data_IF_268382848675
#
_entry.id   IF_268382848675
#
_cell.length_a   1.000
_cell.length_b   1.000
_cell.length_c   1.000
_cell.angle_alpha   90.00
_cell.angle_beta   90.00
_cell.angle_gamma   90.00
#
_symmetry.space_group_name_H-M   'P 1'
#
loop_
_entity.id
_entity.type
_entity.pdbx_description
1 polymer ?
#
# COMPACT_ATOMS: atom_id res chain seq x y z
N UNK A 1 32.38 54.58 -43.15
CA UNK A 1 31.86 55.84 -42.54
C UNK A 1 30.23 56.07 -42.01
N UNK A 2 29.79 56.55 -41.06
CA UNK A 2 30.29 57.24 -40.29
C UNK A 2 29.96 56.79 -38.71
N UNK A 3 30.34 56.90 -37.49
CA UNK A 3 30.22 57.65 -36.69
C UNK A 3 28.96 58.68 -36.23
N UNK A 4 28.46 58.44 -34.83
CA UNK A 4 29.11 59.18 -33.56
C UNK A 4 28.34 58.97 -32.62
N UNK A 5 28.70 58.21 -31.34
CA UNK A 5 28.89 58.79 -30.34
C UNK A 5 28.29 60.19 -29.60
N UNK A 6 27.97 59.59 -27.93
CA UNK A 6 28.27 60.70 -26.65
C UNK A 6 27.52 60.19 -26.02
N UNK A 7 28.27 59.04 -24.83
CA UNK A 7 28.76 59.69 -23.48
C UNK A 7 27.25 60.25 -22.07
N UNK A 8 27.58 59.42 -21.30
CA UNK A 8 28.67 58.85 -20.17
C UNK A 8 27.86 60.44 -19.25
N UNK A 9 28.24 59.07 -17.81
CA UNK A 9 28.01 60.12 -16.80
C UNK A 9 27.91 59.13 -15.77
N UNK A 10 29.37 58.45 -15.17
CA UNK A 10 29.78 57.87 -14.07
C UNK A 10 29.08 58.54 -12.50
N UNK A 11 28.83 57.60 -11.59
CA UNK A 11 29.09 58.40 -10.07
C UNK A 11 29.69 57.01 -9.45
N UNK A 12 30.67 56.95 -9.55
CA UNK A 12 31.37 55.97 -7.86
C UNK A 12 30.58 56.02 -6.98
N UNK A 13 30.75 55.49 -6.02
CA UNK A 13 30.09 55.42 -4.15
C UNK A 13 30.72 53.94 -4.00
N UNK A 14 31.95 54.17 -3.88
CA UNK A 14 32.82 52.67 -2.44
C UNK A 14 32.12 51.82 -1.58
N UNK A 15 32.58 50.63 -1.62
CA UNK A 15 32.71 49.90 -0.38
C UNK A 15 33.20 50.51 0.05
N UNK A 16 32.63 50.07 2.24
CA UNK A 16 33.64 49.53 3.13
C UNK A 16 33.30 48.26 3.28
N UNK A 17 34.26 46.96 3.27
CA UNK A 17 34.57 46.15 3.81
C UNK A 17 34.31 46.49 5.66
N UNK A 18 33.85 45.72 6.20
CA UNK A 18 34.23 45.62 7.76
C UNK A 18 33.79 44.43 8.47
N UNK A 19 34.18 42.84 7.99
CA UNK A 19 33.65 41.76 9.07
C UNK A 19 34.19 42.18 10.62
N UNK A 20 33.56 41.48 11.44
CA UNK A 20 33.88 40.78 12.28
C UNK A 20 32.55 39.92 12.67
N UNK A 21 33.31 38.59 12.46
CA UNK A 21 32.64 36.81 12.95
C UNK A 21 33.00 36.51 14.79
N UNK A 22 32.23 35.93 15.55
CA UNK A 22 31.25 35.46 15.48
C UNK A 22 30.26 35.50 16.90
N UNK A 23 29.05 35.16 16.56
CA UNK A 23 28.28 34.64 17.61
C UNK A 23 27.18 33.72 17.79
N UNK A 24 27.22 32.67 18.05
CA UNK A 24 26.46 31.21 18.58
C UNK A 24 25.39 31.96 18.18
N UNK A 25 24.35 31.30 17.96
CA UNK A 25 22.80 31.49 17.86
C UNK A 25 22.35 30.21 16.80
N UNK A 26 22.40 29.01 17.40
CA UNK A 26 21.52 27.96 16.46
C UNK A 26 20.13 28.41 17.10
N UNK A 27 19.69 29.62 16.16
CA UNK A 27 18.03 28.63 15.94
C UNK A 27 18.06 27.70 14.94
N UNK A 28 17.96 26.28 14.74
CA UNK A 28 17.50 25.50 14.67
C UNK A 28 16.10 25.93 14.09
N UNK A 29 15.41 26.75 13.01
CA UNK A 29 14.57 27.04 12.87
C UNK A 29 14.92 25.92 11.38
N UNK A 30 14.23 24.26 12.09
CA UNK A 30 13.20 23.51 11.88
C UNK A 30 12.29 24.11 10.95
N UNK A 31 12.21 24.70 9.94
CA UNK A 31 10.74 24.73 8.90
C UNK A 31 10.16 23.20 9.17
N UNK A 32 9.76 23.29 10.08
CA UNK A 32 8.59 22.67 10.21
C UNK A 32 7.52 22.57 9.27
N UNK A 33 7.84 22.41 8.11
CA UNK A 33 6.75 22.55 6.73
C UNK A 33 5.55 21.72 7.29
N UNK A 34 4.31 22.73 7.73
CA UNK A 34 3.53 22.90 8.14
C UNK A 34 3.20 22.26 6.71
N UNK A 35 2.46 20.96 6.65
CA UNK A 35 1.52 19.87 5.04
C UNK A 35 0.68 21.44 5.15
N UNK A 36 0.75 21.95 3.89
CA UNK A 36 -0.02 22.97 3.73
C UNK A 36 -1.71 22.37 3.01
N UNK A 37 -2.68 22.69 4.36
CA UNK A 37 -3.64 22.28 4.43
C UNK A 37 -4.36 23.50 4.20
N UNK A 38 -6.10 23.07 3.07
CA UNK A 38 -7.06 24.21 3.12
C UNK A 38 -7.41 24.62 4.17
N UNK A 39 -7.80 26.09 4.05
CA UNK A 39 -8.78 26.63 5.75
C UNK A 39 -10.03 25.47 5.23
N UNK A 40 -10.51 25.49 5.92
CA UNK A 40 -11.73 24.89 6.94
C UNK A 40 -12.98 24.91 5.74
N UNK A 41 -13.09 26.31 5.16
CA UNK A 41 -14.25 26.13 4.26
C UNK A 41 -14.03 26.02 2.54
N UNK A 42 -12.67 25.81 2.28
CA UNK A 42 -12.17 25.81 1.18
C UNK A 42 -12.06 24.18 1.29
N UNK A 43 -11.27 23.00 1.91
CA UNK A 43 -11.32 22.07 2.31
C UNK A 43 -12.77 21.43 2.12
N UNK A 44 -13.73 21.85 2.52
CA UNK A 44 -15.15 21.01 2.65
C UNK A 44 -15.95 21.61 1.64
N UNK A 45 -15.46 23.08 0.44
CA UNK A 45 -15.75 22.65 -0.36
C UNK A 45 -15.25 22.08 -1.58
N UNK A 46 -14.28 21.36 -1.46
CA UNK A 46 -13.44 20.79 -2.20
C UNK A 46 -14.04 19.49 -2.36
N UNK A 47 -14.14 19.12 -0.90
CA UNK A 47 -14.80 17.45 -0.58
C UNK A 47 -15.91 17.35 -1.16
N UNK A 48 -16.84 18.30 -0.84
CA UNK A 48 -18.29 18.50 -1.55
C UNK A 48 -18.35 18.34 -3.02
N UNK A 49 -17.48 19.02 -3.55
CA UNK A 49 -17.10 18.51 -5.09
C UNK A 49 -17.24 17.59 -5.45
N UNK A 50 -16.17 16.94 -4.38
CA UNK A 50 -15.13 15.71 -5.31
C UNK A 50 -16.31 14.69 -4.52
N UNK A 51 -17.41 14.56 -3.45
CA UNK A 51 -18.49 13.80 -3.13
C UNK A 51 -19.43 13.69 -4.29
N UNK A 52 -19.85 14.93 -4.62
CA UNK A 52 -20.61 15.17 -6.24
C UNK A 52 -20.36 14.59 -7.36
N UNK A 53 -19.11 14.61 -7.99
CA UNK A 53 -18.42 13.81 -8.87
C UNK A 53 -18.81 12.38 -8.57
N UNK A 54 -18.10 12.03 -7.15
CA UNK A 54 -18.57 10.89 -6.87
C UNK A 54 -19.56 9.38 -7.18
N UNK A 55 -20.53 10.93 -6.55
CA UNK A 55 -22.10 10.65 -7.00
C UNK A 55 -22.41 10.24 -8.43
N UNK A 56 -22.09 11.09 -8.93
CA UNK A 56 -21.68 10.83 -10.76
C UNK A 56 -21.53 9.61 -11.35
N UNK A 57 -19.88 9.34 -10.96
CA UNK A 57 -19.18 8.09 -10.97
C UNK A 57 -20.14 6.76 -10.74
N UNK A 58 -20.92 6.65 -9.37
CA UNK A 58 -21.34 5.64 -8.77
C UNK A 58 -22.81 5.54 -9.85
N UNK A 59 -23.33 6.47 -10.32
CA UNK A 59 -24.40 6.66 -11.57
C UNK A 59 -23.84 5.78 -12.67
N UNK A 60 -23.08 6.56 -12.88
CA UNK A 60 -22.15 5.23 -14.05
C UNK A 60 -21.84 3.87 -14.03
N UNK A 61 -20.99 3.83 -12.79
CA UNK A 61 -21.00 2.51 -12.32
C UNK A 61 -22.09 1.34 -12.39
N UNK A 62 -23.38 1.99 -11.57
CA UNK A 62 -25.07 1.24 -12.24
C UNK A 62 -24.80 1.24 -13.14
N UNK A 63 -25.01 2.09 -14.03
CA UNK A 63 -25.16 1.68 -15.83
C UNK A 63 -24.18 0.80 -16.49
N UNK A 64 -23.25 0.11 -16.17
CA UNK A 64 -22.05 -0.57 -16.45
C UNK A 64 -21.05 0.47 -17.16
N UNK A 65 -21.34 1.45 -17.37
CA UNK A 65 -20.62 2.41 -17.95
C UNK A 65 -19.22 2.79 -17.06
N UNK A 66 -18.12 1.27 -16.94
CA UNK A 66 -17.24 1.12 -16.08
C UNK A 66 -15.76 2.71 -16.28
N UNK A 67 -16.11 2.38 -17.99
CA UNK A 67 -14.40 3.37 -17.93
C UNK A 67 -14.77 4.95 -18.01
N UNK A 68 -16.18 5.23 -17.91
CA UNK A 68 -16.86 6.47 -18.00
C UNK A 68 -16.65 6.87 -16.77
N UNK A 69 -17.23 5.72 -15.23
CA UNK A 69 -17.30 5.79 -14.30
C UNK A 69 -15.75 6.19 -13.54
N UNK A 70 -14.27 5.26 -14.11
CA UNK A 70 -13.42 5.89 -13.89
C UNK A 70 -12.95 6.75 -14.42
N UNK A 71 -12.76 7.27 -14.90
CA UNK A 71 -12.61 8.70 -15.61
C UNK A 71 -13.05 9.71 -14.36
N UNK A 72 -14.23 9.38 -13.97
CA UNK A 72 -15.10 10.77 -12.93
C UNK A 72 -14.95 10.29 -11.68
N UNK A 73 -14.47 9.16 -11.66
CA UNK A 73 -13.66 8.43 -10.21
C UNK A 73 -12.10 9.50 -9.96
N UNK A 74 -11.51 9.83 -11.40
CA UNK A 74 -10.03 10.06 -11.37
C UNK A 74 -10.14 11.71 -11.20
N UNK A 75 -11.16 12.35 -11.46
CA UNK A 75 -11.76 13.53 -11.60
C UNK A 75 -12.00 14.27 -10.37
N UNK A 76 -13.09 13.17 -9.20
CA UNK A 76 -13.03 13.11 -7.94
C UNK A 76 -11.92 13.42 -7.16
N UNK A 77 -10.81 12.16 -7.35
CA UNK A 77 -9.82 12.36 -6.76
C UNK A 77 -8.61 13.42 -6.86
N UNK A 78 -8.97 13.88 -8.23
CA UNK A 78 -8.02 15.10 -8.47
C UNK A 78 -8.94 16.60 -7.75
N UNK A 79 -10.29 16.03 -7.48
CA UNK A 79 -10.69 17.95 -6.37
C UNK A 79 -10.29 17.30 -5.19
N UNK A 80 -10.40 16.35 -4.51
CA UNK A 80 -9.97 15.72 -3.28
C UNK A 80 -8.61 15.99 -2.77
N UNK A 81 -8.80 17.00 -1.74
CA UNK A 81 -7.11 17.13 -0.83
C UNK A 81 -6.33 15.72 -0.47
N UNK A 82 -5.29 15.46 -1.20
CA UNK A 82 -4.93 14.00 -1.47
C UNK A 82 -4.49 14.15 0.43
N UNK A 83 -4.10 14.65 1.11
CA UNK A 83 -4.19 14.21 3.00
C UNK A 83 -5.41 13.67 3.68
N UNK A 84 -6.74 13.64 2.88
CA UNK A 84 -7.81 13.54 3.40
C UNK A 84 -7.83 11.92 2.75
N UNK A 85 -7.01 10.91 3.70
CA UNK A 85 -6.58 9.39 3.41
C UNK A 85 -8.36 8.76 3.32
N UNK A 86 -8.98 9.13 3.72
CA UNK A 86 -10.35 8.47 3.95
C UNK A 86 -10.94 8.48 2.45
N UNK A 87 -10.78 9.83 2.07
CA UNK A 87 -11.90 9.91 0.86
C UNK A 87 -10.97 9.37 -0.12
N UNK A 88 -9.78 9.44 -0.14
CA UNK A 88 -8.85 8.74 -1.62
C UNK A 88 -9.19 7.30 -1.12
N UNK A 89 -9.39 6.81 0.01
CA UNK A 89 -9.20 5.69 -0.19
C UNK A 89 -10.35 5.04 -0.79
N UNK A 90 -11.63 5.86 -0.49
CA UNK A 90 -13.00 5.12 -0.95
C UNK A 90 -13.28 5.25 -2.68
N UNK A 91 -12.66 6.34 -2.93
CA UNK A 91 -12.43 5.98 -4.05
C UNK A 91 -11.93 5.85 -5.53
N UNK A 92 -10.29 5.19 -4.63
CA UNK A 92 -9.79 4.33 -5.42
C UNK A 92 -10.15 2.66 -5.04
N UNK A 93 -10.59 2.52 -4.08
CA UNK A 93 -11.85 1.14 -3.85
C UNK A 93 -12.77 1.20 -4.54
N UNK A 94 -13.26 1.83 -5.13
CA UNK A 94 -14.36 1.95 -6.20
C UNK A 94 -13.95 2.11 -7.46
N UNK A 95 -12.66 3.11 -7.87
CA UNK A 95 -12.20 2.15 -9.06
C UNK A 95 -11.39 1.32 -9.30
N UNK A 96 -11.26 0.41 -8.05
CA UNK A 96 -10.64 -1.29 -8.32
C UNK A 96 -11.89 -2.47 -8.32
N UNK A 97 -13.07 -1.48 -7.91
CA UNK A 97 -14.32 -1.94 -8.49
C UNK A 97 -14.75 -1.98 -9.98
N UNK A 98 -14.44 -1.37 -10.70
CA UNK A 98 -14.42 -0.84 -11.82
C UNK A 98 -13.50 -1.43 -13.24
N UNK A 99 -12.44 -1.76 -12.16
CA UNK A 99 -11.10 -2.43 -12.83
C UNK A 99 -11.83 -4.13 -12.68
N UNK A 100 -12.44 -4.24 -11.85
CA UNK A 100 -13.08 -6.02 -11.45
C UNK A 100 -14.45 -6.25 -12.65
N UNK A 101 -14.76 -4.87 -12.86
CA UNK A 101 -16.17 -5.23 -13.84
C UNK A 101 -15.39 -5.14 -15.30
N UNK A 102 -14.14 -5.23 -15.59
CA UNK A 102 -13.28 -4.78 -16.61
C UNK A 102 -12.73 -6.00 -17.07
N UNK A 103 -12.56 -7.16 -16.01
CA UNK A 103 -11.43 -8.23 -15.73
C UNK A 103 -10.16 -7.47 -16.09
N UNK A 104 -9.37 -5.80 -15.74
CA UNK A 104 -7.96 -5.91 -16.01
C UNK A 104 -8.02 -5.82 -14.69
N UNK A 105 -7.30 -7.24 -13.88
CA UNK A 105 -6.91 -7.56 -13.21
C UNK A 105 -5.94 -6.66 -12.30
N UNK A 106 -4.74 -6.12 -13.10
CA UNK A 106 -3.66 -5.75 -12.64
C UNK A 106 -4.07 -4.35 -12.52
N UNK A 107 -4.69 -3.75 -13.17
CA UNK A 107 -5.40 -2.52 -12.90
C UNK A 107 -5.89 -2.27 -11.19
N UNK A 108 -6.88 -3.19 -11.30
CA UNK A 108 -7.90 -3.81 -9.83
C UNK A 108 -6.84 -3.85 -8.49
N UNK A 109 -5.68 -4.64 -9.00
CA UNK A 109 -4.39 -5.04 -7.57
C UNK A 109 -4.16 -3.60 -7.01
N UNK A 110 -3.74 -3.00 -8.20
CA UNK A 110 -2.66 -1.57 -7.93
C UNK A 110 -4.04 -0.60 -7.44
N UNK A 111 -4.93 -0.23 -7.67
CA UNK A 111 -5.93 0.55 -7.07
C UNK A 111 -6.47 0.09 -5.95
N UNK A 112 -6.36 -1.10 -5.76
CA UNK A 112 -7.03 -1.85 -4.02
C UNK A 112 -5.83 -1.51 -3.39
N UNK A 113 -4.61 -1.80 -3.75
CA UNK A 113 -3.32 -1.65 -2.85
C UNK A 113 -2.97 -0.01 -2.23
N UNK A 114 -3.36 0.81 -3.76
CA UNK A 114 -3.27 2.46 -3.09
C UNK A 114 -4.49 2.67 -2.55
N UNK A 115 -5.52 1.85 -2.59
CA UNK A 115 -6.83 2.11 -1.27
C UNK A 115 -6.26 1.85 -0.11
N UNK A 116 -5.73 0.68 0.27
CA UNK A 116 -5.17 0.07 1.18
C UNK A 116 -3.94 0.63 2.43
N UNK A 117 -3.17 1.17 1.23
CA UNK A 117 -2.20 1.83 1.46
C UNK A 117 -2.86 3.51 2.59
N UNK A 118 -3.66 3.70 2.42
CA UNK A 118 -4.28 5.28 2.85
C UNK A 118 -5.15 4.88 4.24
N UNK A 119 -5.38 3.90 3.95
CA UNK A 119 -6.12 2.94 4.87
C UNK A 119 -5.47 2.84 6.49
N UNK A 120 -4.30 2.31 6.07
CA UNK A 120 -2.75 1.93 6.83
C UNK A 120 -2.57 3.02 7.66
N UNK A 121 -2.86 4.05 7.28
CA UNK A 121 -1.98 5.98 7.87
C UNK A 121 -3.32 5.89 8.86
N UNK A 122 -4.08 5.42 8.36
CA UNK A 122 -5.89 5.95 9.37
C UNK A 122 -5.55 5.05 10.46
N UNK A 123 -5.67 3.54 10.27
CA UNK A 123 -5.65 2.45 11.06
C UNK A 123 -4.82 1.71 11.17
N UNK A 124 -3.35 1.79 11.69
CA UNK A 124 -1.99 0.81 11.46
C UNK A 124 -2.97 -1.12 11.91
N UNK A 125 -2.52 -1.23 10.55
CA UNK A 125 -3.02 -3.09 11.11
C UNK A 125 -1.46 -3.28 12.02
N UNK A 126 -1.76 -3.87 13.09
CA UNK A 126 -0.82 -4.83 13.93
C UNK A 126 0.33 -5.66 13.43
N UNK A 127 1.97 -5.51 12.96
CA UNK A 127 2.32 -6.51 12.51
C UNK A 127 2.32 -7.78 12.20
N UNK A 128 2.04 -8.47 11.47
CA UNK A 128 1.57 -9.99 11.48
C UNK A 128 3.25 -10.41 11.97
N UNK A 129 2.58 -10.83 12.91
CA UNK A 129 4.24 -11.91 13.59
C UNK A 129 4.88 -12.87 12.32
N UNK A 130 5.64 -12.79 11.50
CA UNK A 130 5.98 -13.45 10.32
C UNK A 130 7.30 -13.87 11.28
N UNK A 131 6.64 -14.96 11.65
CA UNK A 131 8.00 -15.67 12.51
C UNK A 131 7.91 -16.81 11.60
N UNK A 132 9.14 -16.52 10.25
CA UNK A 132 9.75 -17.45 9.86
C UNK A 132 11.00 -17.65 11.02
N UNK A 133 11.03 -19.37 11.46
CA UNK A 133 12.23 -19.84 11.79
C UNK A 133 13.26 -19.09 11.01
N UNK A 134 14.42 -18.64 11.79
CA UNK A 134 15.78 -18.77 11.85
C UNK A 134 16.31 -18.92 13.51
N UNK A 135 16.89 -19.01 13.88
CA UNK A 135 17.25 -19.72 15.34
C UNK A 135 18.72 -18.70 15.32
N UNK A 136 18.55 -17.53 16.19
CA UNK A 136 19.96 -17.64 16.92
C UNK A 136 19.01 -16.48 18.05
N UNK A 137 19.31 -16.95 19.32
CA UNK A 137 19.18 -16.87 20.66
C UNK A 137 19.95 -15.20 20.79
N UNK A 138 19.03 -14.24 20.80
CA UNK A 138 19.59 -12.88 21.65
C UNK A 138 18.71 -12.60 22.65
N UNK A 139 18.96 -12.27 23.94
CA UNK A 139 18.39 -11.99 25.33
C UNK A 139 18.56 -10.41 24.54
N UNK A 140 17.66 -9.61 24.21
CA UNK A 140 17.20 -8.60 25.82
C UNK A 140 16.37 -7.46 25.17
N UNK A 141 15.13 -6.39 26.12
CA UNK A 141 14.31 -5.74 26.50
C UNK A 141 12.90 -6.09 26.39
N UNK A 142 12.07 -6.64 27.15
CA UNK A 142 10.74 -5.97 27.67
C UNK A 142 10.47 -4.25 26.62
N UNK A 143 9.24 -4.60 25.38
CA UNK A 143 8.78 -3.35 24.96
C UNK A 143 7.36 -3.88 25.01
N UNK A 144 6.55 -3.67 26.52
CA UNK A 144 5.16 -3.80 26.67
C UNK A 144 4.38 -2.69 26.01
N UNK A 145 3.91 -3.31 24.53
CA UNK A 145 2.59 -1.96 23.92
C UNK A 145 1.24 -2.24 25.07
N UNK A 146 1.55 -1.18 25.45
CA UNK A 146 -0.12 -1.00 25.71
C UNK A 146 -1.07 -0.93 24.95
N UNK A 147 -1.81 -1.58 24.56
CA UNK A 147 -3.02 -1.36 24.34
C UNK A 147 -3.76 0.29 25.49
N UNK A 148 -3.64 1.05 24.82
CA UNK A 148 -4.08 2.16 25.23
C UNK A 148 -5.86 1.97 25.27
N UNK A 149 -5.98 0.80 25.98
CA UNK A 149 -7.96 0.64 26.86
C UNK A 149 -7.75 2.27 27.95
N UNK A 150 -7.83 3.50 27.22
CA UNK A 150 -7.53 4.61 27.87
C UNK A 150 -9.07 4.66 28.68
N UNK A 151 -9.75 3.60 29.86
CA UNK A 151 -10.50 3.68 31.02
C UNK A 151 -10.93 5.27 30.66
N UNK A 152 -11.61 6.02 29.88
CA UNK A 152 -11.95 7.65 30.73
C UNK A 152 -12.94 7.42 31.43
N UNK A 153 -12.61 7.53 32.64
CA UNK A 153 -13.83 7.56 33.30
C UNK A 153 -14.38 8.90 33.33
N UNK A 154 -15.49 8.83 33.47
CA UNK A 154 -16.92 9.67 32.80
C UNK A 154 -16.53 10.56 34.38
N UNK A 155 -16.30 11.77 34.84
CA UNK A 155 -16.67 12.30 36.07
C UNK A 155 -17.82 12.66 36.17
N UNK A 156 -18.32 12.29 36.89
CA UNK A 156 -20.38 12.69 37.25
C UNK A 156 -20.36 13.85 37.86
N UNK A 157 -19.84 15.13 37.56
CA UNK A 157 -19.79 16.60 38.15
C UNK A 157 -20.22 17.39 37.11
N UNK A 158 -20.21 17.16 35.39
CA UNK A 158 -21.08 17.63 34.47
C UNK A 158 -21.99 16.89 33.45
N UNK A 159 -23.15 17.07 33.11
CA UNK A 159 -23.86 15.95 32.31
C UNK A 159 -23.86 16.44 30.65
N UNK A 160 -23.34 17.89 30.88
CA UNK A 160 -23.01 18.48 29.57
C UNK A 160 -21.61 17.81 28.82
N UNK A 161 -20.84 17.72 29.49
CA UNK A 161 -19.62 17.64 29.35
C UNK A 161 -19.49 15.97 28.85
N UNK A 162 -20.54 14.99 29.76
CA UNK A 162 -20.40 13.72 29.44
C UNK A 162 -20.94 13.20 28.09
N UNK A 163 -21.96 14.45 27.77
CA UNK A 163 -22.56 13.91 26.65
C UNK A 163 -22.32 14.14 25.36
N UNK A 164 -21.31 15.20 25.58
CA UNK A 164 -19.78 15.83 24.27
C UNK A 164 -19.12 14.52 24.11
N UNK A 165 -18.33 14.12 25.16
CA UNK A 165 -17.59 13.13 25.48
C UNK A 165 -18.02 11.94 24.91
N UNK A 166 -19.51 11.42 25.00
CA UNK A 166 -19.67 9.98 24.30
C UNK A 166 -20.42 10.32 23.14
N UNK A 167 -20.73 11.49 22.99
CA UNK A 167 -20.76 11.82 20.93
C UNK A 167 -19.33 11.61 20.62
N UNK A 168 -17.82 12.15 20.88
CA UNK A 168 -16.45 12.22 20.42
C UNK A 168 -16.78 10.74 20.19
N UNK A 169 -16.80 9.76 21.18
CA UNK A 169 -16.67 8.30 21.51
C UNK A 169 -16.89 7.56 20.28
N UNK A 170 -18.55 7.83 19.82
CA UNK A 170 -19.21 7.05 19.16
C UNK A 170 -19.00 7.76 17.83
N UNK A 171 -18.70 9.08 17.38
CA UNK A 171 -17.77 9.65 15.88
C UNK A 171 -17.18 8.80 15.62
N UNK A 172 -15.98 8.83 16.57
CA UNK A 172 -14.74 7.83 16.49
C UNK A 172 -14.59 6.31 16.50
N UNK A 173 -15.89 5.63 16.87
CA UNK A 173 -16.39 4.12 16.71
C UNK A 173 -17.02 4.20 14.91
N UNK A 174 -17.68 5.28 14.78
CA UNK A 174 -17.90 5.45 13.40
C UNK A 174 -17.25 5.36 12.24
N UNK A 175 -16.12 6.28 12.97
CA UNK A 175 -14.97 6.96 11.77
C UNK A 175 -14.10 5.20 11.53
N UNK A 176 -14.29 4.47 12.36
CA UNK A 176 -13.09 3.45 12.84
C UNK A 176 -13.79 1.99 12.18
N UNK A 177 -15.44 1.90 12.00
CA UNK A 177 -16.13 1.00 11.45
C UNK A 177 -15.74 1.55 9.99
N UNK A 178 -16.09 2.57 9.14
CA UNK A 178 -16.31 3.50 7.97
C UNK A 178 -14.89 3.01 7.31
N UNK A 179 -14.17 2.83 7.99
CA UNK A 179 -12.57 2.37 7.76
C UNK A 179 -12.52 1.30 7.38
N UNK A 180 -12.45 0.59 7.87
CA UNK A 180 -12.80 -1.16 8.28
C UNK A 180 -13.53 -1.58 7.16
N UNK A 181 -14.80 -1.13 7.02
CA UNK A 181 -15.86 -1.87 5.91
C UNK A 181 -15.33 -1.12 4.68
N UNK A 182 -14.29 -0.07 4.58
CA UNK A 182 -13.53 0.19 3.32
C UNK A 182 -12.37 -0.93 2.93
N UNK A 183 -11.81 -1.27 3.85
CA UNK A 183 -10.41 -2.10 4.25
C UNK A 183 -10.99 -3.39 3.83
N UNK A 184 -12.00 -3.87 4.22
CA UNK A 184 -12.67 -5.24 4.01
C UNK A 184 -12.98 -5.52 2.40
N UNK A 185 -13.87 -4.42 1.89
CA UNK A 185 -13.89 -4.16 0.40
C UNK A 185 -12.40 -3.94 -0.44
N UNK A 186 -11.59 -3.26 -0.35
CA UNK A 186 -10.12 -3.58 -1.05
C UNK A 186 -9.47 -4.75 -0.74
N UNK A 187 -9.53 -5.28 0.47
CA UNK A 187 -9.15 -6.65 0.46
C UNK A 187 -9.57 -7.43 -0.84
N UNK A 188 -10.75 -7.54 -0.15
CA UNK A 188 -11.49 -8.85 -1.06
C UNK A 188 -11.48 -8.41 -2.67
N UNK A 189 -11.87 -6.82 -2.90
CA UNK A 189 -11.29 -6.50 -4.78
C UNK A 189 -9.80 -7.44 -4.81
N UNK A 190 -8.89 -6.52 -3.84
CA UNK A 190 -7.34 -7.03 -4.45
C UNK A 190 -7.08 -8.82 -4.65
N UNK A 191 -7.57 -9.37 -3.08
CA UNK A 191 -7.69 -10.80 -3.13
C UNK A 191 -8.58 -11.27 -4.52
N UNK A 192 -9.71 -10.74 -5.30
CA UNK A 192 -10.21 -11.30 -6.25
C UNK A 192 -9.77 -11.03 -7.45
N UNK A 193 -8.87 -9.86 -7.77
CA UNK A 193 -7.79 -9.50 -8.77
C UNK A 193 -6.84 -10.37 -8.77
N UNK A 194 -6.26 -10.53 -8.02
CA UNK A 194 -4.68 -12.01 -7.56
C UNK A 194 -5.28 -13.44 -7.94
N UNK A 195 -6.15 -13.71 -7.55
CA UNK A 195 -6.98 -14.69 -7.74
C UNK A 195 -7.22 -15.37 -9.29
N UNK A 196 -7.27 -14.19 -10.03
CA UNK A 196 -8.17 -14.61 -11.45
C UNK A 196 -6.78 -14.16 -12.33
N UNK A 197 -5.46 -13.17 -11.80
CA UNK A 197 -4.55 -13.21 -12.72
C UNK A 197 -3.69 -14.72 -12.74
N UNK A 198 -3.54 -14.91 -11.38
CA UNK A 198 -3.12 -16.04 -11.43
C UNK A 198 -1.46 -16.07 -10.97
N UNK A 199 -0.74 -17.29 -11.13
CA UNK A 199 0.71 -17.32 -10.83
C UNK A 199 1.11 -16.96 -9.47
N UNK A 200 2.00 -17.88 -9.39
CA UNK A 200 2.59 -17.99 -7.88
C UNK A 200 2.19 -16.91 -6.62
N UNK A 201 3.06 -15.63 -7.39
CA UNK A 201 3.19 -14.97 -6.23
C UNK A 201 2.00 -14.15 -6.07
N UNK A 202 0.91 -13.40 -7.14
CA UNK A 202 -0.49 -13.45 -7.29
C UNK A 202 -1.26 -14.47 -5.81
N UNK A 203 -1.47 -15.43 -6.83
CA UNK A 203 -2.00 -16.90 -5.72
C UNK A 203 -1.63 -16.75 -4.03
N UNK A 204 -0.71 -16.61 -4.06
CA UNK A 204 0.26 -16.75 -2.29
C UNK A 204 -0.74 -15.20 -1.90
N UNK A 205 -0.26 -13.94 -2.82
CA UNK A 205 -0.86 -12.27 -1.92
C UNK A 205 -2.11 -12.75 -2.04
N UNK A 206 -3.24 -13.54 -3.12
CA UNK A 206 -4.58 -13.90 -2.63
C UNK A 206 -4.84 -14.07 -1.19
N UNK A 207 -4.26 -15.60 -0.72
CA UNK A 207 -4.05 -16.34 0.50
C UNK A 207 -4.17 -15.27 1.52
N UNK A 208 -3.11 -14.82 1.65
CA UNK A 208 -2.72 -12.97 2.50
C UNK A 208 -4.22 -12.70 2.80
N UNK A 209 -4.48 -12.07 1.69
CA UNK A 209 -5.88 -10.96 1.63
C UNK A 209 -7.15 -11.22 2.27
N UNK A 210 -7.19 -12.63 1.72
CA UNK A 210 -8.49 -13.34 2.57
C UNK A 210 -8.02 -13.91 4.26
N UNK A 211 -7.12 -14.18 4.76
CA UNK A 211 -6.42 -14.34 5.74
C UNK A 211 -6.84 -13.53 6.87
N UNK A 212 -6.50 -12.13 6.11
CA UNK A 212 -6.58 -10.94 6.68
C UNK A 212 -8.13 -10.32 6.92
N UNK A 213 -9.09 -10.97 5.79
CA UNK A 213 -10.65 -11.23 5.59
C UNK A 213 -10.90 -11.85 6.75
N UNK A 214 -10.65 -13.11 7.02
CA UNK A 214 -10.56 -13.75 8.14
C UNK A 214 -10.85 -13.54 9.37
N UNK A 215 -9.88 -12.56 9.57
CA UNK A 215 -9.54 -11.77 11.26
C UNK A 215 -10.53 -10.84 11.43
N UNK A 216 -11.32 -10.35 10.86
CA UNK A 216 -11.92 -8.85 10.87
C UNK A 216 -13.87 -9.99 11.27
N UNK A 217 -14.13 -9.18 12.54
CA UNK A 217 -15.09 -9.45 13.43
C UNK A 217 -16.45 -9.17 11.91
N UNK A 218 -16.29 -7.83 11.79
CA UNK A 218 -17.38 -7.28 11.37
C UNK A 218 -17.92 -7.37 9.84
N UNK A 219 -17.25 -8.46 8.99
CA UNK A 219 -17.58 -9.22 7.75
C UNK A 219 -18.63 -9.82 7.73
N UNK A 220 -19.42 -9.02 6.51
CA UNK A 220 -20.93 -10.21 6.55
C UNK A 220 -20.87 -11.38 6.41
N UNK A 221 -22.07 -12.39 6.37
CA UNK A 221 -21.78 -13.97 6.42
C UNK A 221 -22.14 -14.30 4.98
N UNK A 222 -22.38 -13.24 3.99
CA UNK A 222 -21.85 -13.56 2.42
C UNK A 222 -20.97 -13.79 2.24
N UNK A 223 -19.95 -12.93 2.29
CA UNK A 223 -18.15 -12.03 2.56
C UNK A 223 -17.96 -13.51 2.79
N UNK A 224 -18.34 -13.82 4.39
CA UNK A 224 -17.52 -14.93 4.99
C UNK A 224 -17.24 -16.14 4.42
N UNK A 225 -18.69 -16.60 3.91
CA UNK A 225 -18.47 -17.81 2.83
C UNK A 225 -17.81 -17.89 1.67
N UNK A 226 -17.50 -16.80 1.48
CA UNK A 226 -16.37 -16.58 -0.42
C UNK A 226 -14.76 -16.51 0.24
N UNK A 227 -14.73 -16.06 1.24
CA UNK A 227 -13.43 -16.19 1.72
C UNK A 227 -13.21 -17.13 2.47
N UNK A 228 -14.11 -18.18 3.66
CA UNK A 228 -13.83 -19.59 3.67
C UNK A 228 -13.79 -20.44 2.35
N UNK A 229 -14.51 -20.57 1.52
CA UNK A 229 -14.18 -21.09 0.19
C UNK A 229 -12.96 -20.93 -0.62
N UNK A 230 -12.66 -19.69 -0.68
CA UNK A 230 -11.23 -19.24 -1.39
C UNK A 230 -9.87 -19.47 -0.41
N UNK A 231 -10.15 -19.68 0.78
CA UNK A 231 -8.95 -20.23 1.13
C UNK A 231 -9.02 -22.21 1.50
N UNK A 232 -10.48 -22.78 1.33
CA UNK A 232 -10.06 -24.17 0.87
C UNK A 232 -9.50 -24.31 -0.26
N UNK A 233 -9.90 -23.55 -1.68
CA UNK A 233 -9.53 -24.23 -2.85
C UNK A 233 -8.11 -23.30 -3.31
N UNK A 234 -7.56 -22.02 -2.78
CA UNK A 234 -6.81 -21.22 -3.34
C UNK A 234 -4.87 -22.29 -3.02
N UNK A 235 -4.84 -22.90 -2.03
CA UNK A 235 -3.75 -23.50 -1.70
C UNK A 235 -3.10 -24.64 -3.08
N UNK A 236 -4.40 -25.18 -3.45
CA UNK A 236 -3.99 -26.53 -4.41
C UNK A 236 -3.13 -25.84 -5.57
N UNK A 237 -3.80 -24.67 -5.62
CA UNK A 237 -3.51 -23.88 -7.30
C UNK A 237 -2.08 -22.87 -7.42
N UNK A 238 -1.89 -22.61 -5.78
CA UNK A 238 -0.85 -22.22 -5.43
C UNK A 238 0.27 -23.39 -5.71
N UNK A 239 0.41 -24.11 -5.16
CA UNK A 239 0.94 -25.34 -5.51
C UNK A 239 1.32 -25.49 -6.65
N UNK A 240 0.27 -25.55 -7.46
CA UNK A 240 0.62 -26.16 -8.52
C UNK A 240 1.17 -25.11 -9.90
N UNK A 241 0.92 -24.15 -9.42
CA UNK A 241 1.67 -22.57 -9.95
C UNK A 241 3.14 -22.64 -9.69
N UNK A 242 3.29 -22.66 -8.35
CA UNK A 242 4.96 -23.10 -7.92
C UNK A 242 5.43 -24.11 -8.45
N UNK A 243 5.40 -24.88 -8.49
CA UNK A 243 5.95 -26.42 -9.10
C UNK A 243 6.00 -25.76 -10.68
N UNK A 244 5.36 -25.45 -11.45
CA UNK A 244 5.28 -24.81 -12.98
C UNK A 244 6.72 -23.98 -12.75
N UNK A 245 6.03 -22.83 -12.15
CA UNK A 245 7.06 -21.77 -12.29
C UNK A 245 8.62 -22.26 -11.98
N UNK A 246 8.85 -22.96 -11.04
CA UNK A 246 10.14 -23.40 -10.11
C UNK A 246 10.40 -24.37 -11.59
N UNK A 247 9.85 -25.17 -12.02
CA UNK A 247 10.20 -25.95 -13.41
C UNK A 247 10.25 -25.47 -14.61
N UNK A 248 9.90 -24.09 -14.82
CA UNK A 248 10.23 -22.98 -16.08
C UNK A 248 11.68 -22.52 -15.66
N UNK A 249 11.80 -21.45 -14.67
CA UNK A 249 12.89 -21.21 -14.12
C UNK A 249 14.02 -21.76 -14.23
N UNK A 250 13.80 -23.51 -13.52
CA UNK A 250 15.02 -24.61 -13.39
C UNK A 250 15.31 -24.78 -15.08
N UNK A 251 14.71 -25.06 -15.87
CA UNK A 251 14.64 -25.40 -17.17
C UNK A 251 15.68 -24.19 -17.77
N UNK A 252 15.16 -22.43 -17.54
CA UNK A 252 15.64 -21.30 -18.28
C UNK A 252 17.21 -21.30 -17.87
N UNK A 253 17.81 -21.94 -16.26
CA UNK A 253 18.92 -21.63 -15.66
C UNK A 253 19.75 -22.78 -16.23
N UNK A 254 19.03 -24.30 -16.86
CA UNK A 254 19.68 -25.35 -17.48
C UNK A 254 20.34 -24.79 -19.23
N UNK A 255 19.06 -24.12 -19.66
CA UNK A 255 19.56 -23.34 -20.92
C UNK A 255 20.97 -22.46 -20.83
N UNK A 256 20.44 -21.75 -20.07
CA UNK A 256 21.85 -21.02 -19.76
C UNK A 256 23.03 -21.27 -18.96
N UNK A 257 23.29 -22.44 -18.66
CA UNK A 257 23.94 -22.84 -18.05
C UNK A 257 24.68 -23.71 -18.77
N UNK A 258 24.02 -24.43 -20.09
CA UNK A 258 24.41 -25.20 -21.59
C UNK A 258 24.61 -24.21 -22.31
N UNK A 259 24.18 -23.06 -22.41
CA UNK A 259 25.03 -22.29 -23.36
C UNK A 259 26.27 -21.69 -23.13
N UNK A 260 26.65 -21.79 -21.78
CA UNK A 260 27.85 -21.70 -21.39
C UNK A 260 29.28 -22.88 -21.34
N UNK A 261 28.49 -24.11 -21.03
CA UNK A 261 29.29 -25.37 -20.85
C UNK A 261 29.14 -25.39 -22.46
N UNK A 262 28.50 -25.33 -23.61
CA UNK A 262 28.20 -26.08 -24.70
C UNK A 262 29.77 -26.32 -25.52
N UNK A 263 30.12 -24.50 -25.60
CA UNK A 263 32.11 -24.72 -26.07
C UNK A 263 32.79 -25.37 -25.51
N UNK A 264 32.54 -26.21 -24.13
CA UNK A 264 33.27 -27.15 -23.53
C UNK A 264 32.89 -28.54 -24.00
N UNK A 265 32.18 -28.71 -24.95
CA UNK A 265 31.30 -30.42 -24.75
C UNK A 265 31.08 -30.72 -23.50
N UNK A 266 30.22 -29.61 -22.42
CA UNK A 266 29.41 -29.94 -21.43
C UNK A 266 28.59 -29.79 -21.54
N UNK A 267 27.08 -30.53 -20.69
CA UNK A 267 25.82 -29.94 -20.32
C UNK A 267 25.55 -30.16 -18.90
N UNK A 268 24.67 -29.51 -18.31
CA UNK A 268 24.30 -29.14 -16.99
C UNK A 268 23.66 -30.39 -16.82
N UNK A 269 23.41 -31.68 -17.22
CA UNK A 269 23.08 -33.18 -17.31
C UNK A 269 23.54 -33.61 -16.81
N UNK A 270 25.47 -33.32 -17.70
CA UNK A 270 26.41 -34.39 -17.29
C UNK A 270 26.84 -34.12 -15.80
N UNK A 271 26.48 -33.67 -14.86
CA UNK A 271 26.66 -32.86 -13.82
C UNK A 271 24.83 -33.66 -12.44
N UNK A 272 25.26 -35.01 -12.48
CA UNK A 272 24.39 -35.25 -11.59
C UNK A 272 24.70 -35.07 -10.13
N UNK A 273 23.77 -35.07 -9.19
CA UNK A 273 23.88 -34.52 -8.08
C UNK A 273 23.09 -35.71 -6.61
N UNK A 274 23.50 -36.20 -5.88
CA UNK A 274 23.29 -37.13 -5.07
C UNK A 274 23.20 -37.16 -4.08
N UNK A 275 21.94 -36.38 -3.29
CA UNK A 275 22.13 -36.08 -1.61
C UNK A 275 22.42 -37.42 -0.68
N UNK A 276 23.20 -37.32 0.10
CA UNK A 276 23.56 -38.57 1.55
C UNK A 276 22.46 -38.30 2.25
N UNK A 277 21.71 -39.26 2.18
CA UNK A 277 20.88 -39.15 3.37
C UNK A 277 21.26 -39.08 4.80
N UNK A 278 22.49 -39.59 5.42
CA UNK A 278 22.74 -39.47 6.89
C UNK A 278 23.01 -38.33 7.01
N UNK A 279 24.28 -37.30 5.86
CA UNK A 279 24.68 -36.25 6.56
C UNK A 279 23.73 -35.22 5.71
N UNK A 280 22.79 -35.06 4.90
CA UNK A 280 22.30 -33.77 4.14
C UNK A 280 23.66 -33.37 3.11
N UNK A 281 24.68 -33.72 3.33
CA UNK A 281 25.52 -33.24 2.00
C UNK A 281 25.18 -33.60 0.38
N UNK A 282 25.20 -32.69 -0.44
CA UNK A 282 25.52 -32.83 -1.80
C UNK A 282 26.54 -33.44 -2.20
N UNK A 283 26.54 -34.79 -2.79
CA UNK A 283 28.18 -35.23 -3.91
C UNK A 283 27.44 -34.76 -5.32
N UNK A 284 28.39 -34.67 -5.96
CA UNK A 284 27.91 -33.68 -7.22
C UNK A 284 29.20 -34.52 -8.25
N UNK A 285 28.55 -36.14 -9.06
CA UNK A 285 29.04 -36.91 -9.73
C UNK A 285 28.95 -36.30 -11.31
N UNK A 286 30.07 -36.69 -12.29
CA UNK A 286 29.99 -36.02 -13.81
C UNK A 286 30.16 -37.60 -14.49
N UNK A 287 28.75 -37.41 -15.16
CA UNK A 287 28.70 -38.35 -16.32
C UNK A 287 28.96 -37.77 -17.55
N UNK A 288 30.04 -38.61 -18.41
CA UNK A 288 30.74 -38.39 -19.26
C UNK A 288 30.03 -38.98 -20.54
#
# INVERSE_FOLDING_TARGET
MAGTSYGGSASDQKLPKNTPSPGNGADSDEEEFHDARFPPEEEARLLKEAQDIKQEANQLFSSACYDQAISSYDRALSSCPNYLDYDVAVLRSNIAACYLKLEDWKAAIDAATASLDRLEKIIPTPPAHNEQRDGQQSNDAKASTQESGEVVELSATDPDAEEKQLALLKELDTQRTNVLRIRAKSLMRRAKAKSNLGGWANLQGAIEDYQALNTMETLPSDEKRIVQKALRELPSRVNEAKDKEIGEMMSKMKDLGNGILKPFGLSTDNFNFVQDPKTGGYSMNFQS
#
